data_IF_309845303646
#
_entry.id   IF_309845303646
#
_cell.length_a   1.000
_cell.length_b   1.000
_cell.length_c   1.000
_cell.angle_alpha   90.00
_cell.angle_beta   90.00
_cell.angle_gamma   90.00
#
_symmetry.space_group_name_H-M   'P 1'
#
loop_
_entity.id
_entity.type
_entity.pdbx_description
1 polymer ?
#
# COMPACT_ATOMS: atom_id res chain seq x y z
N UNK A 1 0.47 42.75 -51.54
CA UNK A 1 0.18 44.21 -50.12
C UNK A 1 -0.34 42.95 -49.17
N UNK A 2 0.17 43.22 -48.26
CA UNK A 2 0.09 42.91 -46.79
C UNK A 2 -1.26 43.46 -46.59
N UNK A 3 -2.03 42.81 -45.41
CA UNK A 3 -2.37 43.82 -44.09
C UNK A 3 -4.24 43.68 -44.87
N UNK A 4 -5.61 42.98 -43.49
CA UNK A 4 -5.15 42.69 -42.10
C UNK A 4 -6.54 42.26 -41.71
N UNK A 5 -6.15 41.84 -40.60
CA UNK A 5 -7.17 41.55 -39.30
C UNK A 5 -8.02 40.52 -39.44
N UNK A 6 -7.54 39.74 -38.14
CA UNK A 6 -8.42 39.20 -37.35
C UNK A 6 -7.73 38.20 -36.95
N UNK A 7 -7.52 38.89 -35.79
CA UNK A 7 -7.34 38.32 -34.14
C UNK A 7 -7.89 37.11 -34.26
N UNK A 8 -7.28 35.94 -33.90
CA UNK A 8 -7.80 34.86 -33.09
C UNK A 8 -7.20 33.96 -32.50
N UNK A 9 -7.01 34.31 -31.16
CA UNK A 9 -6.41 33.74 -29.65
C UNK A 9 -5.67 32.23 -29.96
N UNK A 10 -5.00 32.63 -29.70
CA UNK A 10 -4.18 31.29 -29.15
C UNK A 10 -3.71 31.45 -27.86
N UNK A 11 -5.04 31.02 -26.76
CA UNK A 11 -4.90 30.85 -25.77
C UNK A 11 -5.97 29.56 -25.63
N UNK A 12 -5.68 28.00 -25.31
CA UNK A 12 -6.39 27.06 -24.73
C UNK A 12 -5.27 25.94 -25.57
N UNK A 13 -5.27 25.17 -24.14
CA UNK A 13 -4.99 23.67 -24.11
C UNK A 13 -3.50 23.65 -23.46
N UNK A 14 -3.39 24.09 -22.05
CA UNK A 14 -2.00 23.76 -21.36
C UNK A 14 -2.51 23.70 -20.14
N UNK A 15 -3.71 24.00 -19.57
CA UNK A 15 -3.72 24.14 -17.75
C UNK A 15 -4.93 23.41 -17.14
N UNK A 16 -5.52 22.34 -18.00
CA UNK A 16 -6.72 21.48 -17.36
C UNK A 16 -6.26 20.40 -17.29
N UNK A 17 -5.47 20.01 -17.50
CA UNK A 17 -4.65 18.33 -17.86
C UNK A 17 -3.93 18.25 -15.92
N UNK A 18 -3.33 18.73 -15.58
CA UNK A 18 -2.66 18.69 -14.43
C UNK A 18 -3.17 18.53 -12.88
N UNK A 19 -4.23 19.33 -12.58
CA UNK A 19 -5.08 19.52 -11.91
C UNK A 19 -6.39 18.65 -11.30
N UNK A 20 -6.91 17.95 -13.01
CA UNK A 20 -7.63 17.26 -12.54
C UNK A 20 -7.03 15.73 -12.35
N UNK A 21 -5.73 15.67 -12.85
CA UNK A 21 -5.08 14.29 -12.26
C UNK A 21 -5.10 14.38 -10.88
N UNK A 22 -4.25 15.56 -10.47
CA UNK A 22 -3.92 15.69 -8.92
C UNK A 22 -5.69 15.47 -7.81
N UNK A 23 -6.58 16.02 -8.17
CA UNK A 23 -8.01 15.60 -7.86
C UNK A 23 -8.23 14.63 -7.75
N UNK A 24 -8.05 13.76 -8.80
CA UNK A 24 -8.46 12.53 -8.98
C UNK A 24 -7.40 11.58 -7.94
N UNK A 25 -6.02 11.79 -8.28
CA UNK A 25 -5.18 11.41 -7.07
C UNK A 25 -5.25 11.58 -5.97
N UNK A 26 -5.84 12.91 -5.37
CA UNK A 26 -6.57 12.47 -3.99
C UNK A 26 -7.34 12.25 -3.67
N UNK A 27 -8.70 12.54 -4.28
CA UNK A 27 -9.85 11.17 -4.23
C UNK A 27 -9.99 10.01 -3.63
N UNK A 28 -8.55 9.66 -4.80
CA UNK A 28 -8.62 7.84 -4.76
C UNK A 28 -7.70 7.98 -3.79
N UNK A 29 -6.66 8.63 -2.84
CA UNK A 29 -5.73 8.69 -2.07
C UNK A 29 -6.80 8.41 -0.30
N UNK A 30 -7.86 9.41 -0.48
CA UNK A 30 -8.94 9.28 0.46
C UNK A 30 -9.74 8.33 0.43
N UNK A 31 -10.25 8.06 -0.63
CA UNK A 31 -11.67 6.71 -0.80
C UNK A 31 -10.51 5.36 -0.17
N UNK A 32 -9.49 4.82 -1.07
CA UNK A 32 -8.71 3.97 -0.25
C UNK A 32 -7.95 3.92 1.13
N UNK A 33 -8.00 4.99 1.88
CA UNK A 33 -7.85 5.52 3.02
C UNK A 33 -8.10 4.04 3.84
N UNK A 34 -9.60 3.67 4.04
CA UNK A 34 -10.17 3.16 4.45
C UNK A 34 -10.30 1.53 3.71
N UNK A 35 -9.57 1.53 3.09
CA UNK A 35 -9.12 0.15 2.08
C UNK A 35 -7.83 -0.02 1.84
N UNK A 36 -6.93 -0.15 2.69
CA UNK A 36 -5.38 -0.63 2.71
C UNK A 36 -5.22 -1.45 1.78
N UNK A 37 -6.18 -2.88 1.55
CA UNK A 37 -5.43 -4.05 0.83
C UNK A 37 -6.14 -3.32 -0.70
N UNK A 38 -7.04 -2.80 -1.07
CA UNK A 38 -7.41 -2.51 -2.47
C UNK A 38 -6.33 -1.04 -2.96
N UNK A 39 -5.86 -0.45 -2.12
CA UNK A 39 -5.05 0.62 -2.21
C UNK A 39 -3.66 -0.02 -2.81
N UNK A 40 -3.19 -0.99 -1.57
CA UNK A 40 -1.78 -1.77 -2.46
C UNK A 40 -2.05 -2.12 -3.67
N UNK A 41 -3.46 -3.08 -3.68
CA UNK A 41 -3.46 -3.61 -4.97
C UNK A 41 -3.35 -3.03 -5.98
N UNK A 42 -4.11 -1.54 -6.20
CA UNK A 42 -3.84 -0.74 -7.49
C UNK A 42 -2.50 -0.10 -7.27
N UNK A 43 -2.10 0.19 -6.45
CA UNK A 43 -0.63 0.26 -6.77
C UNK A 43 0.44 -0.87 -7.21
N UNK A 44 0.18 -1.72 -6.61
CA UNK A 44 1.05 -3.21 -7.17
C UNK A 44 0.97 -3.27 -8.59
N UNK A 45 -0.48 -3.29 -9.00
CA UNK A 45 -0.75 -3.52 -10.06
C UNK A 45 -0.35 -2.30 -11.55
N UNK A 46 -0.21 -0.56 -10.88
CA UNK A 46 -0.58 0.19 -11.63
C UNK A 46 1.31 0.24 -12.03
N UNK A 47 2.61 -0.09 -10.81
CA UNK A 47 3.50 -0.15 -11.13
C UNK A 47 3.88 -1.43 -11.76
N UNK A 48 3.69 -2.41 -11.96
CA UNK A 48 3.86 -3.84 -13.11
C UNK A 48 3.35 -3.33 -14.07
N UNK A 49 2.33 -2.92 -14.60
CA UNK A 49 1.87 -3.05 -15.97
C UNK A 49 2.47 -1.19 -16.30
N UNK A 50 3.49 -0.49 -15.94
CA UNK A 50 4.29 0.57 -16.34
C UNK A 50 3.72 2.17 -15.87
N UNK A 51 2.09 2.29 -15.66
CA UNK A 51 1.70 3.56 -15.23
C UNK A 51 2.13 3.85 -14.37
N UNK A 52 2.40 3.36 -12.87
CA UNK A 52 3.36 4.18 -11.97
C UNK A 52 5.05 3.89 -11.71
N UNK A 53 5.36 5.19 -11.99
CA UNK A 53 6.92 4.90 -11.09
C UNK A 53 6.99 4.25 -9.61
N UNK A 54 8.38 4.15 -9.69
CA UNK A 54 8.44 3.22 -8.24
C UNK A 54 7.58 4.18 -7.13
N UNK A 55 8.25 5.20 -7.03
CA UNK A 55 7.79 6.51 -6.16
C UNK A 55 6.26 6.36 -6.19
N UNK A 56 5.56 6.46 -6.93
CA UNK A 56 4.18 6.57 -7.17
C UNK A 56 3.61 5.60 -6.93
N UNK A 57 3.98 4.72 -6.82
CA UNK A 57 3.30 3.34 -6.88
C UNK A 57 3.30 2.96 -4.82
N UNK A 58 4.70 3.41 -4.06
CA UNK A 58 5.11 3.66 -2.99
C UNK A 58 4.13 4.52 -2.09
N UNK A 59 4.28 5.52 -2.85
CA UNK A 59 2.69 6.60 -2.09
C UNK A 59 1.68 6.20 -1.97
N UNK A 60 1.18 5.50 -3.36
CA UNK A 60 -0.30 5.11 -3.29
C UNK A 60 -0.05 3.87 -1.74
N UNK A 61 0.43 2.83 -1.88
CA UNK A 61 0.52 1.57 -1.30
C UNK A 61 0.71 2.52 0.58
N UNK A 62 1.33 3.47 0.48
CA UNK A 62 1.46 4.54 1.56
C UNK A 62 2.98 3.58 2.33
N UNK A 63 3.38 3.18 1.82
CA UNK A 63 4.65 2.37 2.26
C UNK A 63 6.21 3.28 1.51
N UNK A 64 7.62 3.54 2.53
CA UNK A 64 8.46 4.15 1.62
C UNK A 64 8.84 3.12 0.33
N UNK A 65 9.53 4.00 -0.26
CA UNK A 65 10.36 3.38 -1.60
C UNK A 65 10.72 2.39 -1.53
N UNK A 66 12.19 2.17 -0.04
CA UNK A 66 12.56 0.88 -0.05
C UNK A 66 11.78 -0.40 0.64
N UNK A 67 10.67 -0.01 1.29
CA UNK A 67 9.71 -0.62 1.95
C UNK A 67 9.20 -1.46 0.71
N UNK A 68 8.39 -0.52 -0.59
CA UNK A 68 7.68 -1.16 -1.47
C UNK A 68 8.63 -1.87 -3.03
N UNK A 69 9.70 -1.69 -2.73
CA UNK A 69 10.70 -2.27 -3.04
C UNK A 69 10.83 -3.63 -3.15
N UNK A 70 11.19 -4.09 -1.92
CA UNK A 70 11.76 -5.11 -1.12
C UNK A 70 10.18 -6.00 -1.29
N UNK A 71 9.22 -5.82 -1.00
CA UNK A 71 8.09 -6.27 -1.28
C UNK A 71 7.85 -7.08 -2.18
N UNK A 72 8.04 -6.07 -3.40
CA UNK A 72 7.78 -6.17 -5.01
C UNK A 72 8.36 -7.16 -5.18
N UNK A 73 9.69 -7.51 -4.86
CA UNK A 73 11.03 -8.22 -5.20
C UNK A 73 10.63 -9.80 -4.11
N UNK A 74 10.89 -9.58 -3.19
CA UNK A 74 10.35 -10.96 -2.45
C UNK A 74 8.86 -11.52 -3.13
N UNK A 75 8.31 -11.00 -3.27
CA UNK A 75 7.14 -11.97 -4.23
C UNK A 75 7.80 -12.84 -5.51
N UNK A 76 8.68 -12.79 -5.92
CA UNK A 76 9.40 -13.34 -6.77
C UNK A 76 9.67 -14.83 -6.25
N UNK A 77 9.99 -14.50 -4.71
CA UNK A 77 11.40 -15.70 -4.16
C UNK A 77 10.59 -16.78 -3.13
N UNK A 78 9.36 -16.51 -2.42
CA UNK A 78 8.79 -17.01 -1.73
C UNK A 78 8.49 -18.27 -1.47
N UNK A 79 7.99 -19.23 -2.93
CA UNK A 79 6.85 -20.24 -3.54
C UNK A 79 6.87 -21.19 -2.85
N UNK A 80 7.97 -21.47 -2.15
CA UNK A 80 8.09 -23.40 -1.37
C UNK A 80 8.55 -23.18 -0.45
N UNK A 81 8.25 -22.09 0.80
CA UNK A 81 8.33 -21.99 2.32
C UNK A 81 6.83 -22.59 2.72
N UNK A 82 7.20 -23.60 3.89
CA UNK A 82 5.98 -24.37 4.38
C UNK A 82 5.07 -22.90 5.14
N UNK A 83 5.29 -22.17 5.88
CA UNK A 83 4.77 -21.00 6.68
C UNK A 83 4.18 -20.15 5.41
N UNK A 84 4.52 -19.86 4.13
CA UNK A 84 3.54 -19.00 3.34
C UNK A 84 2.19 -19.97 3.00
N UNK A 85 2.90 -20.98 2.71
CA UNK A 85 1.39 -22.53 2.12
C UNK A 85 0.62 -21.86 3.45
N UNK A 86 0.59 -21.82 4.95
CA UNK A 86 -0.06 -22.42 6.01
C UNK A 86 -0.59 -20.87 5.73
N UNK A 87 0.12 -19.60 5.38
CA UNK A 87 -0.44 -18.21 6.11
C UNK A 87 -1.49 -18.57 4.52
N UNK A 88 -1.52 -18.48 3.48
CA UNK A 88 -1.91 -18.37 1.99
C UNK A 88 -3.20 -19.75 2.50
N UNK A 89 -3.45 -20.15 3.13
CA UNK A 89 -4.94 -20.86 3.75
C UNK A 89 -5.33 -20.19 4.97
N UNK A 90 -4.87 -19.50 5.58
CA UNK A 90 -5.18 -18.76 6.40
C UNK A 90 -6.25 -17.35 5.74
N UNK A 91 -5.58 -16.76 5.17
CA UNK A 91 -6.36 -15.93 3.73
C UNK A 91 -6.62 -16.49 2.57
N UNK A 92 -7.91 -16.14 2.53
CA UNK A 92 -9.09 -16.90 1.51
C UNK A 92 -9.32 -15.52 0.44
N UNK A 93 -8.53 -14.19 0.43
CA UNK A 93 -8.34 -13.20 -0.61
C UNK A 93 -7.19 -13.59 -1.44
N UNK A 94 -7.53 -13.13 -2.39
CA UNK A 94 -6.72 -13.65 -3.76
C UNK A 94 -5.19 -12.25 -3.39
N UNK A 95 -5.69 -10.98 -2.95
CA UNK A 95 -4.44 -9.64 -2.75
C UNK A 95 -4.09 -10.35 -1.73
N UNK A 96 -4.75 -11.09 -0.36
CA UNK A 96 -3.69 -11.04 0.92
C UNK A 96 -3.09 -12.52 0.55
N UNK A 97 -3.58 -13.19 -0.23
CA UNK A 97 -2.36 -14.49 -0.42
C UNK A 97 -0.88 -14.02 -1.05
N UNK A 98 -1.65 -12.66 -2.29
CA UNK A 98 -0.66 -12.62 -2.85
C UNK A 98 0.53 -11.92 -2.04
N UNK A 99 0.20 -10.86 -1.21
CA UNK A 99 0.79 -10.35 -0.67
C UNK A 99 1.58 -10.81 0.59
N UNK A 100 1.19 -12.03 1.45
CA UNK A 100 1.76 -13.04 2.19
C UNK A 100 3.16 -13.63 1.39
N UNK A 101 3.37 -13.99 -0.09
CA UNK A 101 4.28 -14.23 -0.57
C UNK A 101 5.24 -12.90 -0.51
N UNK A 102 5.12 -11.91 -0.92
CA UNK A 102 5.65 -10.72 -1.04
C UNK A 102 6.16 -10.13 0.59
N UNK A 103 5.97 -11.05 1.21
CA UNK A 103 6.34 -10.81 2.76
C UNK A 103 7.98 -11.23 3.07
N UNK A 104 9.17 -10.43 3.64
CA UNK A 104 10.15 -10.74 4.51
C UNK A 104 9.67 -11.77 5.29
N UNK A 105 10.34 -12.50 5.69
CA UNK A 105 10.71 -13.77 6.86
C UNK A 105 10.29 -12.71 8.18
N UNK A 106 11.11 -11.45 8.54
CA UNK A 106 10.48 -10.79 9.59
C UNK A 106 8.88 -10.92 9.79
N UNK A 107 8.76 -10.39 9.09
CA UNK A 107 7.05 -9.69 8.63
C UNK A 107 6.18 -11.06 8.83
N UNK A 108 6.40 -12.33 8.19
CA UNK A 108 5.56 -13.56 8.20
C UNK A 108 5.50 -14.10 9.79
N UNK A 109 6.97 -13.41 10.35
CA UNK A 109 6.93 -13.61 12.24
C UNK A 109 6.01 -12.91 12.97
N UNK A 110 6.16 -12.04 12.75
CA UNK A 110 5.05 -10.85 12.92
C UNK A 110 3.84 -11.17 12.70
N UNK A 111 3.34 -11.24 11.61
CA UNK A 111 2.41 -11.87 11.10
C UNK A 111 1.70 -13.18 11.52
N UNK A 112 2.50 -14.57 12.07
CA UNK A 112 2.24 -15.75 12.62
C UNK A 112 2.01 -15.07 14.19
N UNK A 113 2.75 -14.17 14.90
CA UNK A 113 2.07 -13.87 16.19
C UNK A 113 1.11 -12.67 16.63
N UNK A 114 0.64 -12.23 15.78
CA UNK A 114 -0.79 -11.64 15.43
C UNK A 114 -1.97 -12.61 15.53
N UNK A 115 -2.00 -13.78 14.35
CA UNK A 115 -3.02 -14.98 14.32
C UNK A 115 -2.52 -15.63 15.83
N UNK A 116 -2.25 -15.87 16.76
CA UNK A 116 -1.90 -16.51 17.86
C UNK A 116 -2.46 -15.21 18.62
N UNK A 117 -2.10 -14.06 18.84
CA UNK A 117 -2.85 -12.87 19.79
C UNK A 117 -2.33 -11.44 18.98
N UNK A 118 -3.44 -10.29 19.43
CA UNK A 118 -3.69 -9.17 19.36
C UNK A 118 -2.46 -8.52 19.98
N UNK A 119 -1.84 -7.79 19.22
CA UNK A 119 -1.04 -6.75 19.69
C UNK A 119 -1.17 -5.72 20.13
N UNK A 120 -0.95 -4.78 21.44
CA UNK A 120 -1.59 -3.88 21.77
C UNK A 120 -0.35 -3.01 22.12
N UNK A 121 -0.17 -1.83 21.56
CA UNK A 121 0.62 -1.05 21.53
C UNK A 121 -0.10 0.62 21.94
N UNK A 122 1.23 1.12 22.72
CA UNK A 122 0.73 2.66 23.37
C UNK A 122 0.97 3.57 21.85
N UNK A 123 0.21 4.26 21.91
CA UNK A 123 0.10 5.82 21.06
C UNK A 123 1.71 5.86 21.12
N UNK A 124 2.11 6.48 22.37
CA UNK A 124 3.33 7.22 22.40
C UNK A 124 4.61 6.56 22.16
N UNK A 125 4.80 5.54 21.93
CA UNK A 125 6.10 4.49 21.84
C UNK A 125 6.22 4.47 20.24
N UNK A 126 7.30 5.08 20.19
CA UNK A 126 7.99 4.64 18.71
C UNK A 126 8.79 3.41 19.22
N UNK A 127 8.58 2.37 17.92
CA UNK A 127 9.88 1.52 18.50
C UNK A 127 10.91 1.96 18.12
N UNK A 128 11.98 0.93 18.63
CA UNK A 128 13.21 0.82 17.80
C UNK A 128 13.00 0.28 16.57
N UNK A 129 12.21 1.00 15.43
CA UNK A 129 12.40 0.68 13.96
C UNK A 129 12.25 -0.80 12.79
N UNK A 130 12.04 -1.49 13.83
CA UNK A 130 11.73 -2.97 13.02
C UNK A 130 10.32 -3.25 13.55
N UNK A 131 9.79 -3.19 14.59
CA UNK A 131 8.15 -3.87 14.62
C UNK A 131 7.54 -2.88 14.45
N UNK A 132 7.40 -1.99 14.29
CA UNK A 132 6.62 -0.84 13.81
C UNK A 132 6.14 -0.64 12.29
N UNK A 133 7.37 -0.94 11.84
CA UNK A 133 8.18 -0.78 10.51
C UNK A 133 6.85 -1.98 9.65
N UNK A 134 7.28 -2.64 10.28
CA UNK A 134 6.59 -4.52 9.88
C UNK A 134 5.14 -4.14 9.98
N UNK A 135 4.82 -3.63 11.06
CA UNK A 135 3.41 -3.52 11.47
C UNK A 135 2.31 -2.72 10.46
N UNK A 136 3.12 -1.42 10.07
CA UNK A 136 3.00 -0.26 9.68
C UNK A 136 2.51 -1.06 7.61
N UNK A 137 3.35 -2.11 7.55
CA UNK A 137 3.76 -2.39 6.57
C UNK A 137 2.56 -3.36 6.21
N UNK A 138 2.66 -4.42 7.16
CA UNK A 138 1.27 -5.47 7.30
C UNK A 138 0.00 -4.60 7.21
N UNK A 139 -0.22 -3.61 7.95
CA UNK A 139 -1.92 -2.70 8.02
C UNK A 139 -2.01 -1.91 6.32
N UNK A 140 -0.69 -1.62 6.25
CA UNK A 140 -0.81 -1.09 4.74
C UNK A 140 -0.98 -1.71 3.66
N UNK A 141 -0.56 -2.67 3.81
CA UNK A 141 -1.14 -4.00 2.57
C UNK A 141 -2.43 -4.78 3.02
N UNK A 142 -2.50 -4.43 4.05
CA UNK A 142 -4.41 -4.92 4.50
C UNK A 142 -4.25 -6.19 5.14
N UNK A 143 -3.45 -6.86 5.29
CA UNK A 143 -3.33 -8.27 6.08
C UNK A 143 -3.30 -7.75 7.81
N UNK A 144 -3.52 -6.85 7.92
CA UNK A 144 -3.87 -6.45 9.76
C UNK A 144 -4.67 -4.70 9.58
N UNK A 145 -5.75 -5.03 10.84
CA UNK A 145 -6.43 -3.91 10.99
C UNK A 145 -6.14 -3.56 12.18
N UNK A 146 -6.05 -2.14 12.46
CA UNK A 146 -5.44 -1.17 14.11
C UNK A 146 -7.33 -0.97 14.55
N UNK A 147 -7.69 -1.10 15.43
CA UNK A 147 -8.50 -0.74 16.31
C UNK A 147 -7.94 0.32 17.48
N UNK A 148 -8.74 1.37 17.75
CA UNK A 148 -8.33 1.80 19.13
C UNK A 148 -9.00 0.74 20.20
N UNK A 149 -8.55 0.73 21.40
CA UNK A 149 -8.81 -0.07 22.49
C UNK A 149 -7.86 0.35 23.75
N UNK A 150 -9.05 1.18 24.70
CA UNK A 150 -8.44 1.69 25.68
C UNK A 150 -7.17 2.20 25.99
N UNK A 151 -7.20 3.32 24.78
CA UNK A 151 -5.92 4.49 24.73
C UNK A 151 -5.02 3.60 23.96
N UNK A 152 -5.07 2.07 23.77
CA UNK A 152 -3.88 1.35 23.29
C UNK A 152 -4.53 1.41 21.24
N UNK A 153 -3.20 1.47 20.31
CA UNK A 153 -3.42 0.29 19.53
C UNK A 153 -3.59 -0.89 19.18
N UNK A 154 -4.48 -1.83 18.91
CA UNK A 154 -4.72 -3.04 18.83
C UNK A 154 -4.28 -3.42 17.22
N UNK A 155 -3.51 -4.02 17.20
CA UNK A 155 -3.28 -4.87 15.86
C UNK A 155 -3.36 -6.16 15.75
N UNK A 156 -4.59 -6.64 14.98
CA UNK A 156 -5.13 -7.69 14.86
C UNK A 156 -5.24 -8.40 13.41
N UNK A 157 -5.12 -9.55 12.88
CA UNK A 157 -4.97 -9.80 11.72
C UNK A 157 -6.33 -9.45 11.32
N UNK A 158 -6.78 -9.31 9.82
CA UNK A 158 -7.60 -8.74 8.85
C UNK A 158 -7.61 -10.18 7.68
N UNK A 159 -8.25 -11.33 8.47
CA UNK A 159 -8.08 -12.36 7.18
C UNK A 159 -9.00 -12.36 6.29
N UNK A 160 -10.14 -11.48 5.89
CA UNK A 160 -11.07 -11.82 5.58
C UNK A 160 -11.40 -10.32 4.12
#
# INVERSE_FOLDING_TARGET
MFAGGLQRLGLHDGLESSTGNELIRLAVKDFFRERPALRARVAFHGYWEGSFSLEEAADVAGLSVEQFTTFVWNGYQAKDCEEVRWLMQVFTDPWKQKAVLCLSEGQRATLIRLLERDFLIPREMSFENSLEDDLHLLRNVGLVRVLEHNGLLRYQVDAH
#
